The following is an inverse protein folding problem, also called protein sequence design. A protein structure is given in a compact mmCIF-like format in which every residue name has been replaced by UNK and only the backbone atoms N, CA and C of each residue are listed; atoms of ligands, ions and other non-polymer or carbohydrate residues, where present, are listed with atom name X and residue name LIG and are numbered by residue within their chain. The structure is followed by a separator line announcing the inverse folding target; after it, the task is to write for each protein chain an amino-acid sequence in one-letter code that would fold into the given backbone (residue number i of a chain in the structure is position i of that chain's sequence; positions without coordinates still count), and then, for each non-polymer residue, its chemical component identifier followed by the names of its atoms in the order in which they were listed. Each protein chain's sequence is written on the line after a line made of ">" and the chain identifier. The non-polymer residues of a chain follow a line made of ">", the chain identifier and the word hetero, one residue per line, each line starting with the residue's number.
data_IF_262256757357
#
_entry.id   IF_262256757357
#
_cell.length_a   1.000
_cell.length_b   1.000
_cell.length_c   1.000
_cell.angle_alpha   90.00
_cell.angle_beta   90.00
_cell.angle_gamma   90.00
#
_symmetry.space_group_name_H-M   'P 1'
#
loop_
_entity.id
_entity.type
_entity.pdbx_description
1 polymer ?
#
# COMPACT_ATOMS: atom_id res chain seq x y z
N UNK A 1 -0.16 -6.94 4.71
CA UNK A 1 0.74 -7.83 5.22
C UNK A 1 1.78 -7.52 5.60
N UNK A 2 2.92 -8.21 6.08
CA UNK A 2 4.40 -8.19 6.23
C UNK A 2 5.04 -9.03 5.03
N UNK A 3 5.47 -8.52 4.12
CA UNK A 3 6.39 -9.27 3.35
C UNK A 3 8.21 -8.96 3.27
N UNK A 4 8.42 -8.15 3.93
CA UNK A 4 9.94 -8.19 4.12
C UNK A 4 10.39 -9.03 5.45
N UNK A 5 9.73 -8.77 6.35
CA UNK A 5 9.61 -9.83 7.67
C UNK A 5 10.44 -9.20 8.83
N UNK A 6 10.22 -7.76 8.51
CA UNK A 6 10.87 -6.85 9.82
C UNK A 6 10.07 -6.29 10.62
N UNK A 7 8.14 -6.92 10.57
CA UNK A 7 7.27 -6.36 11.58
C UNK A 7 6.38 -5.66 11.31
N UNK A 8 6.43 -5.09 10.12
CA UNK A 8 5.77 -3.90 9.88
C UNK A 8 4.77 -4.00 8.35
N UNK A 9 3.87 -3.82 7.97
CA UNK A 9 2.82 -4.18 7.12
C UNK A 9 3.66 -3.43 5.83
N UNK A 10 3.59 -3.99 4.23
CA UNK A 10 4.58 -3.33 3.01
C UNK A 10 3.43 -3.08 2.28
N UNK A 11 3.48 -2.84 0.82
CA UNK A 11 2.99 -2.57 -0.32
C UNK A 11 2.95 -3.83 -0.92
N UNK A 12 4.05 -4.99 -0.79
CA UNK A 12 3.96 -6.12 -1.41
C UNK A 12 3.48 -7.21 -0.78
N UNK A 13 3.38 -6.74 0.38
CA UNK A 13 2.42 -7.67 1.10
C UNK A 13 0.88 -6.99 1.40
N UNK A 14 0.44 -6.15 0.88
CA UNK A 14 -0.65 -5.55 0.16
C UNK A 14 -0.74 -6.25 -1.63
N UNK A 15 0.05 -6.57 -2.01
CA UNK A 15 0.36 -7.18 -3.40
C UNK A 15 -0.08 -8.58 -3.23
N UNK A 16 0.41 -8.82 -2.67
CA UNK A 16 0.25 -10.77 -2.27
C UNK A 16 -1.30 -10.96 -1.54
N UNK A 17 -1.82 -10.22 -1.21
CA UNK A 17 -3.55 -10.50 -0.78
C UNK A 17 -4.45 -9.66 -1.82
N UNK A 18 -4.16 -9.06 -3.35
CA UNK A 18 -5.02 -8.88 -3.64
C UNK A 18 -6.21 -9.71 -4.16
N UNK A 19 -5.74 -11.16 -4.48
CA UNK A 19 -6.83 -12.39 -4.86
C UNK A 19 -7.51 -12.64 -3.68
N UNK A 20 -7.13 -12.54 -2.34
CA UNK A 20 -8.14 -12.60 -1.39
C UNK A 20 -8.91 -11.49 -1.14
N UNK A 21 -8.80 -10.31 -1.52
CA UNK A 21 -9.73 -9.09 -1.87
C UNK A 21 -10.85 -8.87 -3.07
N UNK A 22 -10.28 -9.43 -3.73
CA UNK A 22 -10.78 -10.16 -5.23
C UNK A 22 -12.16 -11.45 -5.13
N UNK A 23 -11.41 -12.48 -4.40
CA UNK A 23 -12.40 -12.97 -3.48
C UNK A 23 -13.39 -12.96 -2.55
N UNK A 24 -13.29 -12.03 -2.16
CA UNK A 24 -14.37 -10.99 -1.01
C UNK A 24 -15.42 -10.66 -2.07
N UNK A 25 -14.64 -9.72 -3.07
CA UNK A 25 -15.97 -9.25 -4.30
C UNK A 25 -15.87 -7.84 -3.76
N UNK A 26 -15.16 -7.45 -3.56
CA UNK A 26 -14.56 -5.30 -3.19
C UNK A 26 -14.42 -4.94 -4.47
N UNK A 27 -15.26 -3.72 -4.80
CA UNK A 27 -14.73 -3.05 -5.59
C UNK A 27 -13.31 -1.80 -5.43
N UNK A 28 -13.04 -1.78 -4.37
CA UNK A 28 -12.22 -0.20 -4.06
C UNK A 28 -11.29 -0.97 -2.32
N UNK A 29 -10.23 -0.30 -2.66
CA UNK A 29 -9.62 -0.29 -1.22
C UNK A 29 -9.19 1.36 -0.88
N UNK A 30 -8.93 1.82 -0.31
CA UNK A 30 -9.08 3.31 0.48
C UNK A 30 -7.62 2.73 1.51
N UNK A 31 -6.16 3.05 1.12
CA UNK A 31 -5.55 3.00 2.07
C UNK A 31 -5.22 4.36 2.92
N UNK A 32 -4.62 4.01 4.24
CA UNK A 32 -4.28 4.77 4.98
C UNK A 32 -2.88 5.49 4.73
N UNK A 33 -2.31 6.89 4.89
CA UNK A 33 -1.55 6.79 4.64
C UNK A 33 -0.08 6.19 4.29
N UNK A 34 0.89 6.04 3.27
CA UNK A 34 2.07 5.71 2.93
C UNK A 34 2.96 6.51 2.98
N UNK A 35 2.99 7.81 2.33
CA UNK A 35 3.64 8.79 2.28
C UNK A 35 4.96 8.74 3.58
N UNK A 36 6.02 9.36 2.90
CA UNK A 36 7.35 9.66 3.58
C UNK A 36 6.93 10.66 5.32
N UNK A 37 6.79 10.09 5.72
CA UNK A 37 6.75 10.84 7.94
C UNK A 37 7.67 10.24 8.63
N UNK A 38 8.12 11.21 9.68
CA UNK A 38 8.51 10.73 11.27
C UNK A 38 7.85 10.36 11.16
N UNK A 39 6.70 9.52 11.32
CA UNK A 39 5.49 8.44 11.71
C UNK A 39 5.39 8.75 13.20
N UNK A 40 5.15 10.17 13.20
CA UNK A 40 4.77 10.81 15.08
C UNK A 40 3.23 10.39 15.31
N UNK A 41 2.33 10.34 14.02
CA UNK A 41 0.92 10.59 14.09
C UNK A 41 0.33 8.90 13.13
N UNK A 42 1.26 8.17 13.02
CA UNK A 42 1.48 6.92 11.81
C UNK A 42 0.76 7.29 10.72
N UNK A 43 1.55 8.02 9.84
CA UNK A 43 1.82 8.69 8.70
C UNK A 43 1.02 9.80 8.48
N UNK A 44 -0.31 10.16 9.45
CA UNK A 44 -0.57 11.46 9.10
C UNK A 44 -0.24 12.42 9.17
N UNK A 45 1.49 12.72 9.46
CA UNK A 45 2.09 13.71 10.06
C UNK A 45 3.46 13.74 8.84
N UNK A 46 2.68 13.72 7.37
CA UNK A 46 3.54 13.62 6.11
C UNK A 46 4.16 15.02 6.48
N UNK A 47 5.84 14.53 5.76
CA UNK A 47 7.05 15.03 5.37
C UNK A 47 7.23 15.01 3.82
N UNK A 48 6.84 14.18 2.77
CA UNK A 48 6.75 14.61 1.57
C UNK A 48 5.83 13.85 0.63
N UNK A 49 4.79 14.50 0.63
CA UNK A 49 3.48 13.95 -0.81
C UNK A 49 3.69 13.06 -1.50
N UNK A 50 4.96 13.59 -2.03
CA UNK A 50 5.40 12.18 -3.49
C UNK A 50 5.89 11.47 -3.23
N UNK A 51 6.64 11.11 -2.24
CA UNK A 51 7.43 9.65 -1.87
C UNK A 51 6.56 9.00 -1.51
N UNK A 52 6.85 7.68 -1.66
CA UNK A 52 6.43 6.42 -0.58
C UNK A 52 7.51 6.74 0.78
N UNK A 53 6.64 6.08 1.62
CA UNK A 53 8.02 5.62 3.17
C UNK A 53 8.58 4.28 3.28
N UNK A 54 10.05 4.94 3.33
CA UNK A 54 10.86 3.23 2.81
C UNK A 54 10.44 2.57 3.41
N UNK A 55 9.59 2.24 4.86
CA UNK A 55 9.52 1.25 5.92
C UNK A 55 7.75 0.57 4.93
N UNK A 56 7.19 1.28 3.71
CA UNK A 56 6.59 0.67 3.45
C UNK A 56 6.80 -0.28 1.92
N UNK A 57 7.99 0.82 1.40
CA UNK A 57 8.82 0.12 0.15
C UNK A 57 8.94 1.35 -0.77
N UNK A 58 8.64 1.15 -2.16
CA UNK A 58 9.23 2.25 -2.91
C UNK A 58 8.08 2.46 -4.18
N UNK A 59 7.94 3.94 -4.91
CA UNK A 59 6.91 4.22 -5.73
C UNK A 59 7.00 2.89 -6.85
N UNK A 60 7.83 2.16 -7.17
CA UNK A 60 7.69 0.89 -7.82
C UNK A 60 7.14 0.16 -7.47
N UNK A 61 7.21 -0.16 -5.96
CA UNK A 61 6.54 -1.42 -5.20
C UNK A 61 4.67 -0.71 -5.41
N UNK A 62 4.95 0.32 -5.18
CA UNK A 62 3.01 1.18 -5.40
C UNK A 62 2.46 0.98 -6.77
N UNK A 63 3.46 1.42 -7.89
CA UNK A 63 2.66 1.08 -9.88
C UNK A 63 2.69 -0.13 -9.25
N UNK A 64 3.35 -1.15 -8.63
CA UNK A 64 2.87 -2.55 -9.30
C UNK A 64 1.80 -3.12 -8.43
N UNK A 65 1.95 -2.58 -7.11
CA UNK A 65 0.31 -2.83 -6.62
C UNK A 65 -0.33 -2.09 -6.99
N UNK A 66 -0.93 -1.06 -7.73
CA UNK A 66 -1.84 -0.26 -8.23
C UNK A 66 -1.67 -1.18 -9.38
N UNK A 67 -1.33 -1.29 -10.57
CA UNK A 67 -1.68 -2.26 -11.59
C UNK A 67 -1.84 -3.32 -11.32
N UNK A 68 -1.54 -4.05 -10.60
CA UNK A 68 -2.11 -6.28 -10.09
C UNK A 68 -3.47 -5.14 -9.45
N UNK A 69 -3.41 -4.45 -8.89
CA UNK A 69 -5.10 -4.30 -7.92
C UNK A 69 -6.00 -3.67 -9.40
N UNK A 70 -5.78 -2.84 -10.24
CA UNK A 70 -6.44 -2.98 -11.60
C UNK A 70 -6.76 -3.82 -12.26
N UNK A 71 -5.95 -4.94 -12.58
CA UNK A 71 -6.00 -6.13 -13.25
C UNK A 71 -7.09 -7.10 -12.50
N UNK A 72 -7.45 -6.94 -11.42
CA UNK A 72 -8.58 -7.49 -10.68
C UNK A 72 -9.66 -6.81 -10.77
N UNK A 73 -9.72 -5.55 -11.14
CA UNK A 73 -10.86 -4.47 -11.09
C UNK A 73 -11.21 -3.74 -10.04
N UNK A 74 -9.80 -3.76 -9.20
CA UNK A 74 -10.51 -2.86 -7.78
C UNK A 74 -9.28 -1.59 -7.61
N UNK A 75 -10.64 -0.87 -7.46
CA UNK A 75 -9.75 0.90 -7.67
C UNK A 75 -9.52 1.09 -6.18
N UNK A 76 -8.11 1.71 -5.81
CA UNK A 76 -7.33 2.51 -5.13
C UNK A 76 -7.26 3.87 -4.79
N UNK A 77 -7.72 4.31 -3.35
CA UNK A 77 -8.47 5.48 -3.02
C UNK A 77 -6.77 5.83 -2.14
N UNK A 78 -6.05 6.83 -2.36
CA UNK A 78 -5.56 8.02 -1.31
C UNK A 78 -5.80 8.91 -0.98
#
# INVERSE_FOLDING_TARGET
>A
ADASGDGIGDLRGVTAHLDDLATLGIDAVWLSPFQTSPQKDAGYDVADYCDVDPIFGTLADFDAMLAAAHDRGIRIIV
#
